data_IF_111157954635
#
_entry.id   IF_111157954635
#
_cell.length_a   1.000
_cell.length_b   1.000
_cell.length_c   1.000
_cell.angle_alpha   90.00
_cell.angle_beta   90.00
_cell.angle_gamma   90.00
#
_symmetry.space_group_name_H-M   'P 1'
#
loop_
_entity.id
_entity.type
_entity.pdbx_description
1 polymer ?
#
# COMPACT_ATOMS: atom_id res chain seq x y z
N UNK A 1 4.84 -16.45 35.93
CA UNK A 1 4.63 -15.03 35.93
C UNK A 1 5.58 -13.77 35.88
N UNK A 2 5.32 -13.11 34.15
CA UNK A 2 4.66 -12.52 33.63
C UNK A 2 5.24 -12.07 32.29
N UNK A 3 5.26 -12.70 31.14
CA UNK A 3 5.99 -12.39 29.95
C UNK A 3 6.07 -10.88 29.26
N UNK A 4 6.84 -10.43 29.46
CA UNK A 4 6.82 -8.38 28.69
C UNK A 4 6.66 -8.84 27.47
N UNK A 5 4.98 -8.75 27.14
CA UNK A 5 4.17 -8.40 25.68
C UNK A 5 5.01 -7.12 25.38
N UNK A 6 5.83 -7.00 24.02
CA UNK A 6 6.16 -5.85 23.36
C UNK A 6 5.17 -5.35 22.85
N UNK A 7 3.89 -4.45 23.40
CA UNK A 7 3.06 -3.53 22.69
C UNK A 7 3.21 -2.60 21.62
N UNK A 8 3.23 -3.08 20.55
CA UNK A 8 3.55 -2.34 19.16
C UNK A 8 2.65 -1.25 19.09
N UNK A 9 2.99 -0.10 18.88
CA UNK A 9 2.09 0.93 18.99
C UNK A 9 1.34 0.78 18.10
N UNK A 10 -0.38 0.32 18.46
CA UNK A 10 -1.32 0.67 17.39
C UNK A 10 -1.07 2.21 16.83
N UNK A 11 -0.35 2.24 15.85
CA UNK A 11 -0.59 3.25 14.57
C UNK A 11 -2.16 3.94 14.64
N UNK A 12 -2.12 4.96 15.53
CA UNK A 12 -3.82 5.70 15.43
C UNK A 12 -3.49 6.57 13.91
N UNK A 13 -4.19 5.18 12.90
CA UNK A 13 -4.53 5.94 11.52
C UNK A 13 -5.83 6.88 11.66
N UNK A 14 -5.71 7.59 11.89
CA UNK A 14 -7.11 8.84 11.90
C UNK A 14 -7.56 8.44 10.01
N UNK A 15 -9.02 8.66 10.50
CA UNK A 15 -9.69 8.82 9.22
C UNK A 15 -9.01 9.18 7.67
N UNK A 16 -8.95 8.33 7.13
CA UNK A 16 -7.99 8.87 5.52
C UNK A 16 -6.42 7.68 5.63
N UNK A 17 -6.27 7.13 6.36
CA UNK A 17 -5.06 6.23 5.96
C UNK A 17 -5.14 5.18 4.76
N UNK A 18 -4.45 5.75 3.98
CA UNK A 18 -4.86 4.91 2.63
C UNK A 18 -3.46 3.80 2.44
N UNK A 19 -2.47 3.69 3.07
CA UNK A 19 -1.64 2.67 2.84
C UNK A 19 -0.34 3.00 3.82
N UNK A 20 0.62 2.22 3.30
CA UNK A 20 2.47 2.30 3.47
C UNK A 20 2.98 2.83 2.36
N UNK A 21 4.08 3.50 1.97
CA UNK A 21 4.77 3.46 1.04
C UNK A 21 5.91 2.55 1.37
N UNK A 22 6.35 1.97 0.03
CA UNK A 22 7.10 0.34 0.03
C UNK A 22 8.12 0.95 -0.85
N UNK A 23 9.71 -0.14 -1.41
CA UNK A 23 10.57 -0.30 -2.41
C UNK A 23 10.90 1.19 -2.93
N UNK A 24 10.49 1.54 -3.97
CA UNK A 24 11.65 2.61 -4.89
C UNK A 24 10.62 3.93 -4.55
N UNK A 25 11.35 4.88 -4.06
CA UNK A 25 10.22 5.88 -3.35
C UNK A 25 11.66 7.12 -3.51
N UNK A 26 11.30 7.49 -5.33
CA UNK A 26 11.67 8.85 -6.14
C UNK A 26 11.22 10.62 -5.25
N UNK A 27 11.82 11.19 -5.52
CA UNK A 27 11.21 12.17 -5.17
C UNK A 27 9.99 12.82 -6.01
N UNK A 28 9.12 12.70 -7.14
CA UNK A 28 8.39 12.85 -8.05
C UNK A 28 7.23 12.02 -8.05
N UNK A 29 7.66 10.64 -7.81
CA UNK A 29 6.62 9.39 -8.03
C UNK A 29 7.45 8.31 -6.86
N UNK A 30 6.35 7.33 -6.36
CA UNK A 30 6.56 6.66 -5.08
C UNK A 30 5.45 5.41 -5.38
N UNK A 31 5.76 3.64 -4.92
CA UNK A 31 4.88 3.01 -4.74
C UNK A 31 4.44 2.69 -3.22
N UNK A 32 3.31 2.73 -3.17
CA UNK A 32 2.63 2.25 -2.01
C UNK A 32 1.47 1.06 -1.83
N UNK A 33 1.65 0.72 -0.86
CA UNK A 33 0.57 -1.13 -0.63
C UNK A 33 -0.34 -0.16 -0.13
N UNK A 34 -1.91 -0.17 -0.80
CA UNK A 34 -3.12 0.27 -0.54
C UNK A 34 -3.73 -0.98 0.52
N UNK A 35 -4.08 0.12 1.31
CA UNK A 35 -4.58 -1.19 2.58
C UNK A 35 -6.33 -0.66 2.06
N UNK A 36 -6.73 0.96 2.28
CA UNK A 36 -7.76 1.12 1.50
C UNK A 36 -8.37 1.28 0.43
N UNK A 37 -9.25 1.14 -0.04
CA UNK A 37 -10.00 0.97 -1.52
C UNK A 37 -9.72 2.39 -2.30
N UNK A 38 -8.34 2.64 -3.10
CA UNK A 38 -8.41 4.28 -3.98
C UNK A 38 -8.77 3.77 -5.76
N UNK A 39 -8.93 5.06 -5.71
CA UNK A 39 -9.30 4.93 -7.51
C UNK A 39 -8.20 5.35 -7.97
N UNK A 40 -8.00 5.54 -9.72
CA UNK A 40 -6.91 5.44 -10.40
C UNK A 40 -7.29 7.04 -10.42
N UNK A 41 -6.50 8.24 -10.75
CA UNK A 41 -6.40 10.16 -10.61
C UNK A 41 -6.85 10.50 -9.37
N UNK A 42 -6.94 9.55 -8.43
CA UNK A 42 -7.46 9.69 -6.69
C UNK A 42 -6.53 10.71 -6.29
N UNK A 43 -6.96 11.81 -5.39
CA UNK A 43 -5.75 12.38 -4.67
C UNK A 43 -5.17 11.93 -3.66
N UNK A 44 -4.02 11.44 -3.04
CA UNK A 44 -3.47 11.20 -1.64
C UNK A 44 -2.54 12.45 -1.14
N UNK A 45 -2.93 12.72 -0.07
CA UNK A 45 -1.55 12.97 1.44
C UNK A 45 -0.29 12.30 2.25
N UNK A 46 0.50 12.78 1.47
CA UNK A 46 1.78 11.86 1.78
C UNK A 46 2.75 12.70 2.90
N UNK A 47 2.87 12.35 4.33
CA UNK A 47 4.11 12.89 5.02
C UNK A 47 5.50 12.78 4.52
N UNK A 48 5.88 13.37 4.11
CA UNK A 48 7.55 13.99 3.80
C UNK A 48 7.87 14.17 4.84
N UNK A 49 8.96 13.94 5.22
CA UNK A 49 9.76 14.38 6.89
C UNK A 49 10.75 15.44 6.33
N UNK A 50 10.94 15.75 5.28
CA UNK A 50 11.79 16.81 4.69
C UNK A 50 11.02 17.84 4.24
N UNK A 51 9.56 17.83 3.84
CA UNK A 51 9.17 18.69 3.01
C UNK A 51 7.79 19.02 3.77
N UNK A 52 7.09 18.22 4.47
CA UNK A 52 5.86 18.22 4.94
C UNK A 52 4.57 17.74 4.19
N UNK A 53 3.54 18.11 3.76
CA UNK A 53 2.59 17.40 3.30
C UNK A 53 2.93 17.64 1.97
N UNK A 54 3.05 16.57 1.21
CA UNK A 54 2.74 16.57 -0.41
C UNK A 54 1.48 15.98 -0.71
N UNK A 55 1.35 16.54 -2.48
CA UNK A 55 -0.01 16.04 -2.81
C UNK A 55 0.43 14.85 -4.11
N UNK A 56 -0.16 14.19 -3.89
CA UNK A 56 0.16 13.01 -4.76
C UNK A 56 -0.75 12.27 -5.50
N UNK A 57 -1.00 12.15 -6.52
CA UNK A 57 -2.14 11.78 -7.58
C UNK A 57 -1.61 10.18 -7.49
N UNK A 58 -3.04 9.48 -7.52
CA UNK A 58 -3.04 7.76 -7.98
C UNK A 58 -2.23 7.63 -9.77
N UNK A 59 -1.56 7.10 -10.66
CA UNK A 59 -1.12 6.99 -11.56
C UNK A 59 -1.78 6.15 -12.24
N UNK A 60 -1.35 4.66 -11.32
CA UNK A 60 -1.63 3.48 -11.79
C UNK A 60 -1.90 2.77 -10.22
N UNK A 61 -2.74 1.62 -10.56
CA UNK A 61 -3.04 0.74 -9.38
C UNK A 61 -2.85 -0.56 -10.10
N UNK A 62 -1.98 -1.63 -9.24
CA UNK A 62 -1.81 -3.09 -9.72
C UNK A 62 -2.63 -3.75 -8.65
N UNK A 63 -2.91 -4.79 -8.48
CA UNK A 63 -3.36 -5.90 -7.84
C UNK A 63 -2.22 -6.83 -8.25
N UNK A 64 -1.62 -7.48 -6.94
CA UNK A 64 -0.61 -8.27 -7.09
C UNK A 64 -1.14 -9.77 -6.51
N UNK A 65 -0.56 -10.75 -6.61
CA UNK A 65 -1.41 -11.73 -5.92
C UNK A 65 -0.04 -13.07 -5.94
N UNK A 66 -0.30 -13.87 -4.66
CA UNK A 66 0.66 -14.63 -4.05
C UNK A 66 0.48 -15.98 -5.10
N UNK A 67 -0.14 -15.37 -6.75
CA UNK A 67 -0.63 -17.01 -7.24
C UNK A 67 0.78 -17.33 -8.03
N UNK A 68 1.53 -18.64 -7.05
CA UNK A 68 2.45 -19.02 -8.01
C UNK A 68 1.91 -20.28 -8.87
N UNK A 69 2.55 -20.00 -10.23
CA UNK A 69 2.24 -21.05 -11.45
C UNK A 69 1.36 -22.78 -11.03
N UNK A 70 2.43 -22.86 -9.83
CA UNK A 70 2.02 -24.28 -9.35
C UNK A 70 0.31 -24.28 -8.90
N UNK A 71 0.29 -22.73 -8.04
CA UNK A 71 -1.18 -22.78 -7.56
C UNK A 71 -2.04 -22.60 -8.37
N UNK A 72 -1.63 -21.71 -9.48
CA UNK A 72 -2.88 -21.80 -10.26
C UNK A 72 -3.46 -22.80 -10.93
N UNK A 73 -2.47 -23.78 -11.51
CA UNK A 73 -3.02 -25.67 -11.30
C UNK A 73 -3.52 -25.92 -10.64
N UNK A 74 -3.50 -26.05 -9.30
CA UNK A 74 -3.90 -26.46 -8.06
C UNK A 74 -5.61 -25.97 -7.97
N UNK A 75 -5.76 -24.61 -8.37
CA UNK A 75 -7.26 -23.91 -8.49
C UNK A 75 -7.58 -24.16 -9.73
N UNK A 76 -7.38 -24.77 -10.54
CA UNK A 76 -8.24 -25.12 -11.57
C UNK A 76 -8.39 -26.84 -11.65
N UNK A 77 -8.02 -27.36 -10.87
CA UNK A 77 -8.06 -29.05 -10.12
C UNK A 77 -8.98 -28.99 -9.21
N UNK A 78 -9.53 -27.68 -8.34
CA UNK A 78 -10.71 -27.72 -7.77
C UNK A 78 -10.18 -27.62 -6.44
N UNK A 79 -8.67 -27.20 -6.18
CA UNK A 79 -8.40 -27.46 -4.47
C UNK A 79 -8.27 -25.52 -4.00
N UNK A 80 -8.82 -25.22 -2.89
CA UNK A 80 -8.79 -24.54 -2.44
C UNK A 80 -7.83 -23.88 -2.01
N UNK A 81 -7.34 -23.11 -2.82
CA UNK A 81 -5.88 -22.16 -2.91
C UNK A 81 -6.05 -21.27 -2.08
N UNK A 82 -5.74 -20.70 -1.18
CA UNK A 82 -5.31 -19.38 -0.12
C UNK A 82 -4.84 -18.41 -1.04
N UNK A 83 -4.82 -16.82 -1.43
CA UNK A 83 -5.10 -16.43 -2.31
C UNK A 83 -4.25 -15.09 -1.99
N UNK A 84 -3.56 -14.84 -1.23
CA UNK A 84 -3.13 -13.42 -0.88
C UNK A 84 -3.29 -12.25 -2.03
N UNK A 85 -4.30 -11.27 -2.11
CA UNK A 85 -4.13 -10.76 -2.36
C UNK A 85 -3.68 -9.14 -1.65
N UNK A 86 -3.11 -8.51 -2.52
CA UNK A 86 -2.33 -7.11 -2.48
C UNK A 86 -2.35 -5.65 -3.31
N UNK A 87 -2.93 -5.10 -2.70
CA UNK A 87 -3.44 -4.33 -3.55
C UNK A 87 -1.79 -2.87 -3.98
N UNK A 88 -0.86 -2.43 -4.83
CA UNK A 88 -0.33 -1.76 -4.98
C UNK A 88 -0.34 -0.89 -5.99
N UNK A 89 -0.18 0.71 -5.46
CA UNK A 89 -0.91 2.42 -6.36
C UNK A 89 0.76 2.80 -6.83
N UNK A 90 1.26 2.97 -7.81
CA UNK A 90 1.99 3.91 -8.54
C UNK A 90 1.53 5.55 -8.03
N UNK A 91 1.76 6.29 -7.13
CA UNK A 91 1.37 7.57 -6.60
C UNK A 91 2.97 9.04 -7.43
N UNK A 92 2.34 9.48 -8.28
CA UNK A 92 3.23 10.59 -8.83
C UNK A 92 2.51 12.09 -8.08
N UNK A 93 3.92 12.41 -7.39
CA UNK A 93 3.64 13.71 -7.17
C UNK A 93 3.47 15.11 -7.63
N UNK A 94 2.52 15.58 -7.29
CA UNK A 94 1.84 16.62 -8.14
C UNK A 94 2.25 17.91 -7.63
N UNK A 95 2.46 18.68 -5.99
CA UNK A 95 2.98 19.18 -5.93
C UNK A 95 3.10 19.52 -4.11
N UNK A 96 3.75 20.57 -3.93
CA UNK A 96 4.41 20.56 -2.78
C UNK A 96 3.39 21.72 -1.76
N UNK A 97 2.66 21.18 -0.94
CA UNK A 97 2.39 22.13 0.40
C UNK A 97 3.12 22.55 0.79
N UNK A 98 4.06 23.55 0.67
CA UNK A 98 4.55 24.83 1.83
C UNK A 98 3.87 25.98 2.52
#
# INVERSE_FOLDING_TARGET
>A
MESAAHSRPASHHGDGFVGVIYGDVGTTSFRCSVVDPIERNEFVQVEHETCGIVLGRVDQIERKTDLSLDRAQQMSDGDPVDVEERVSAQVSVIGYRD
#
